data_IF_495036723071
#
_entry.id   IF_495036723071
#
_cell.length_a   1.000
_cell.length_b   1.000
_cell.length_c   1.000
_cell.angle_alpha   90.00
_cell.angle_beta   90.00
_cell.angle_gamma   90.00
#
_symmetry.space_group_name_H-M   'P 1'
#
loop_
_entity.id
_entity.type
_entity.pdbx_description
1 polymer ?
#
# COMPACT_ATOMS: atom_id res chain seq x y z
N UNK A 1 11.81 7.03 38.79
CA UNK A 1 11.15 6.30 37.72
C UNK A 1 12.70 5.35 37.40
N UNK A 2 12.49 4.16 37.30
CA UNK A 2 14.00 3.62 37.10
C UNK A 2 14.11 3.13 35.83
N UNK A 3 14.78 3.35 34.94
CA UNK A 3 15.11 3.55 33.66
C UNK A 3 15.97 1.62 33.45
N UNK A 4 15.54 1.29 32.60
CA UNK A 4 15.77 -0.53 33.03
C UNK A 4 16.25 -0.55 31.45
N UNK A 5 17.55 -0.11 31.45
CA UNK A 5 18.51 -0.77 30.25
C UNK A 5 18.52 -2.08 29.77
N UNK A 6 17.72 -2.30 28.45
CA UNK A 6 17.43 -3.65 28.20
C UNK A 6 16.41 -3.73 27.34
N UNK A 7 15.61 -2.63 27.76
CA UNK A 7 14.42 -3.04 27.02
C UNK A 7 14.09 -2.77 25.41
N UNK A 8 14.48 -3.48 24.81
CA UNK A 8 14.39 -3.24 23.76
C UNK A 8 12.85 -3.04 23.38
N UNK A 9 12.43 -1.98 22.40
CA UNK A 9 11.45 -2.29 22.19
C UNK A 9 10.19 -2.45 21.13
N UNK A 10 10.76 -4.07 21.37
CA UNK A 10 10.15 -4.65 20.21
C UNK A 10 8.24 -4.26 19.51
N UNK A 11 8.53 -3.07 18.68
CA UNK A 11 7.32 -2.54 18.39
C UNK A 11 6.58 -3.71 17.50
N UNK A 12 5.13 -3.33 18.18
CA UNK A 12 4.41 -4.64 17.82
C UNK A 12 3.34 -4.16 17.05
N UNK A 13 3.56 -4.09 15.57
CA UNK A 13 2.42 -3.77 14.94
C UNK A 13 1.21 -4.94 14.46
N UNK A 14 0.09 -4.26 14.43
CA UNK A 14 -0.86 -5.30 14.07
C UNK A 14 -1.59 -4.94 12.23
N UNK A 15 -1.09 -5.57 11.42
CA UNK A 15 -1.17 -5.33 10.31
C UNK A 15 -2.64 -6.54 9.54
N UNK A 16 -3.28 -5.59 8.68
CA UNK A 16 -4.93 -6.29 7.98
C UNK A 16 -4.82 -6.84 6.83
N UNK A 17 -4.97 -7.84 5.85
CA UNK A 17 -4.84 -8.00 4.46
C UNK A 17 -6.31 -7.85 3.98
N UNK A 18 -6.56 -6.91 3.39
CA UNK A 18 -7.74 -6.87 2.55
C UNK A 18 -7.85 -7.48 1.41
N UNK A 19 -8.89 -8.19 0.94
CA UNK A 19 -9.60 -8.77 -0.34
C UNK A 19 -10.59 -8.23 -0.62
N UNK A 20 -10.24 -7.13 -1.81
CA UNK A 20 -11.01 -6.27 -2.29
C UNK A 20 -11.50 -6.67 -3.66
N UNK A 21 -12.67 -6.76 -4.09
CA UNK A 21 -13.34 -6.96 -5.22
C UNK A 21 -13.45 -5.41 -5.80
N UNK A 22 -13.87 -5.03 -7.10
CA UNK A 22 -14.38 -3.58 -7.55
C UNK A 22 -14.25 -3.53 -8.90
N UNK A 23 -15.47 -3.26 -10.07
CA UNK A 23 -15.40 -3.01 -10.99
C UNK A 23 -15.36 -1.55 -11.55
N UNK A 24 -14.36 -1.30 -12.37
CA UNK A 24 -14.11 -0.10 -13.10
C UNK A 24 -13.31 -0.02 -14.20
N UNK A 25 -13.34 0.59 -15.26
CA UNK A 25 -12.13 1.39 -16.25
C UNK A 25 -11.37 1.91 -15.56
N UNK A 26 -9.94 1.78 -15.59
CA UNK A 26 -8.86 2.35 -14.76
C UNK A 26 -7.94 2.71 -16.29
N UNK A 27 -7.42 4.07 -16.41
CA UNK A 27 -6.53 4.49 -16.86
C UNK A 27 -5.23 3.79 -16.88
N UNK A 28 -4.25 3.51 -18.24
CA UNK A 28 -3.14 1.91 -18.07
C UNK A 28 -2.31 3.24 -18.05
N UNK A 29 -1.47 3.08 -16.86
CA UNK A 29 -0.55 4.18 -16.02
C UNK A 29 0.56 3.32 -16.41
N UNK A 30 0.59 1.54 -16.66
CA UNK A 30 1.82 0.87 -16.75
C UNK A 30 2.79 1.28 -17.50
N UNK A 31 2.65 1.43 -18.76
CA UNK A 31 3.90 2.55 -19.39
C UNK A 31 4.28 3.64 -20.01
N UNK A 32 3.79 4.25 -18.94
CA UNK A 32 4.35 5.88 -18.31
C UNK A 32 5.56 6.11 -17.39
N UNK A 33 6.88 5.70 -18.37
CA UNK A 33 7.83 5.07 -17.00
C UNK A 33 8.07 6.70 -16.09
N UNK A 34 8.02 7.96 -16.99
CA UNK A 34 8.35 9.09 -15.71
C UNK A 34 7.35 9.23 -14.39
N UNK A 35 6.72 8.26 -14.03
CA UNK A 35 5.70 8.25 -12.89
C UNK A 35 6.15 7.00 -12.22
N UNK A 36 7.25 6.36 -12.95
CA UNK A 36 7.56 5.28 -11.54
C UNK A 36 8.87 5.32 -11.22
N UNK A 37 9.13 6.91 -10.47
CA UNK A 37 10.51 6.90 -10.01
C UNK A 37 10.33 6.63 -8.74
N UNK A 38 11.39 5.34 -8.09
CA UNK A 38 11.00 5.39 -6.72
C UNK A 38 11.53 5.56 -5.54
N UNK A 39 12.91 6.81 -5.86
CA UNK A 39 12.83 7.53 -4.75
C UNK A 39 12.55 9.34 -4.90
N UNK A 40 11.61 9.31 -5.95
CA UNK A 40 10.83 11.05 -6.22
C UNK A 40 9.14 10.75 -6.73
N UNK A 41 8.71 11.36 -6.22
CA UNK A 41 7.17 10.72 -6.27
C UNK A 41 6.53 12.46 -6.97
N UNK A 42 7.27 13.41 -7.20
CA UNK A 42 6.64 14.67 -7.55
C UNK A 42 5.97 14.51 -8.98
N UNK A 43 6.49 13.75 -10.09
CA UNK A 43 5.85 13.06 -11.12
C UNK A 43 4.69 12.69 -11.53
N UNK A 44 4.40 11.34 -10.10
CA UNK A 44 3.21 10.83 -9.91
C UNK A 44 2.20 11.38 -9.50
N UNK A 45 2.68 12.10 -8.31
CA UNK A 45 2.00 13.22 -7.74
C UNK A 45 0.96 14.05 -8.54
N UNK A 46 1.59 14.54 -9.55
CA UNK A 46 1.11 15.55 -10.52
C UNK A 46 0.21 15.12 -11.57
N UNK A 47 0.71 13.89 -12.41
CA UNK A 47 -0.32 12.64 -12.31
C UNK A 47 -1.43 12.36 -12.06
N UNK A 48 -1.38 12.06 -11.13
CA UNK A 48 -2.52 11.72 -9.87
C UNK A 48 -3.38 12.67 -9.77
N UNK A 49 -3.17 13.97 -9.68
CA UNK A 49 -3.79 15.13 -9.41
C UNK A 49 -4.79 15.54 -10.17
N UNK A 50 -3.97 14.76 -11.85
CA UNK A 50 -4.85 15.22 -13.38
C UNK A 50 -5.91 14.41 -13.37
N UNK A 51 -5.65 12.80 -13.18
CA UNK A 51 -6.63 12.36 -12.59
C UNK A 51 -7.46 12.19 -12.14
N UNK A 52 -7.40 13.31 -10.68
CA UNK A 52 -8.49 12.86 -9.91
C UNK A 52 -9.29 13.77 -10.65
N UNK A 53 -9.00 15.47 -11.30
CA UNK A 53 -9.72 16.18 -12.15
C UNK A 53 -10.26 15.94 -12.96
N UNK A 54 -10.09 14.61 -14.40
CA UNK A 54 -10.95 14.56 -14.92
C UNK A 54 -11.84 13.53 -15.29
N UNK A 55 -11.91 12.90 -13.86
CA UNK A 55 -13.19 12.46 -13.05
C UNK A 55 -13.13 11.01 -13.04
N UNK A 56 -12.29 10.25 -13.53
CA UNK A 56 -11.88 8.75 -14.07
C UNK A 56 -11.95 7.75 -13.04
N UNK A 57 -12.50 7.11 -13.07
CA UNK A 57 -12.49 5.61 -11.46
C UNK A 57 -11.53 5.04 -10.97
N UNK A 58 -10.06 5.71 -12.00
CA UNK A 58 -9.10 5.18 -11.22
C UNK A 58 -7.85 4.97 -12.17
N UNK A 59 -6.61 4.35 -11.79
CA UNK A 59 -5.63 3.56 -12.73
C UNK A 59 -4.74 2.66 -12.25
N UNK A 60 -4.87 2.01 -12.99
CA UNK A 60 -3.73 1.08 -12.98
C UNK A 60 -2.04 1.66 -13.06
N UNK A 61 -0.74 0.91 -12.48
CA UNK A 61 0.25 1.29 -12.18
C UNK A 61 1.30 0.17 -11.84
N UNK A 62 2.76 0.27 -12.34
CA UNK A 62 3.66 -0.41 -12.01
C UNK A 62 4.15 -0.35 -10.74
N UNK A 63 4.58 -1.17 -9.55
CA UNK A 63 5.00 -1.01 -8.13
C UNK A 63 6.49 -0.93 -8.49
N UNK A 64 7.10 0.13 -7.98
CA UNK A 64 8.47 0.73 -8.23
C UNK A 64 9.08 0.24 -6.71
N UNK A 65 8.62 -0.68 -6.24
CA UNK A 65 9.43 -1.32 -4.82
C UNK A 65 9.09 -3.10 -5.41
N UNK A 66 8.96 -3.88 -6.29
CA UNK A 66 8.62 -4.87 -6.90
C UNK A 66 8.22 -5.01 -7.95
N UNK A 67 9.50 -5.23 -8.57
CA UNK A 67 8.94 -5.71 -10.23
C UNK A 67 8.45 -6.73 -10.75
N UNK A 68 8.05 -5.79 -11.90
CA UNK A 68 6.78 -6.89 -12.26
C UNK A 68 5.06 -6.69 -12.02
N UNK A 69 5.04 -6.34 -10.46
CA UNK A 69 4.21 -5.92 -10.42
C UNK A 69 3.35 -4.42 -10.64
N UNK A 70 2.03 -5.28 -10.62
CA UNK A 70 0.70 -3.92 -11.00
C UNK A 70 -0.10 -3.87 -9.75
N UNK A 71 -0.14 -2.42 -9.53
CA UNK A 71 -0.67 -1.60 -8.09
C UNK A 71 -2.41 -1.01 -8.98
N UNK A 72 -3.24 -0.71 -8.23
CA UNK A 72 -4.44 -0.11 -8.60
C UNK A 72 -4.57 1.00 -7.53
N UNK A 73 -5.09 1.83 -7.99
CA UNK A 73 -5.86 2.72 -6.97
C UNK A 73 -6.96 3.54 -7.66
N UNK A 74 -7.50 3.54 -7.23
CA UNK A 74 -9.12 3.81 -7.19
C UNK A 74 -9.52 5.30 -6.84
N UNK A 75 -9.70 6.32 -7.29
CA UNK A 75 -10.67 7.70 -6.96
C UNK A 75 -11.47 7.90 -5.94
N UNK A 76 -12.32 7.07 -6.28
CA UNK A 76 -13.72 6.68 -5.56
C UNK A 76 -13.92 5.47 -4.77
N UNK A 77 -14.33 5.03 -3.49
CA UNK A 77 -14.44 3.68 -3.38
C UNK A 77 -15.77 3.54 -4.49
N UNK A 78 -16.65 4.03 -4.80
CA UNK A 78 -17.70 3.97 -5.50
C UNK A 78 -18.01 2.52 -6.64
N UNK A 79 -17.09 2.25 -7.00
CA UNK A 79 -16.80 0.98 -7.72
C UNK A 79 -16.04 -0.26 -7.31
N UNK A 80 -16.09 -0.31 -5.31
CA UNK A 80 -15.72 -1.28 -5.06
C UNK A 80 -16.95 -2.28 -4.35
N UNK A 81 -17.14 -3.52 -4.81
CA UNK A 81 -18.53 -4.53 -4.48
C UNK A 81 -17.90 -5.10 -3.18
N UNK A 82 -16.99 -5.35 -2.93
CA UNK A 82 -16.59 -5.64 -1.16
C UNK A 82 -15.35 -5.62 -0.84
N UNK A 83 -15.01 -5.52 0.05
CA UNK A 83 -13.30 -5.48 0.77
C UNK A 83 -13.41 -6.31 2.31
N UNK A 84 -13.21 -7.34 1.95
CA UNK A 84 -13.40 -8.48 3.48
C UNK A 84 -11.47 -8.73 3.81
N UNK A 85 -11.59 -8.28 5.14
CA UNK A 85 -10.02 -8.83 5.88
C UNK A 85 -10.04 -10.37 5.63
N UNK A 86 -9.15 -10.86 5.46
CA UNK A 86 -8.78 -12.36 5.17
C UNK A 86 -7.30 -12.73 5.75
N UNK A 87 -5.95 -11.85 6.31
CA UNK A 87 -5.37 -12.28 7.24
C UNK A 87 -4.98 -11.06 8.20
N UNK A 88 -4.75 -11.92 9.31
CA UNK A 88 -4.40 -10.77 10.27
C UNK A 88 -3.03 -10.67 10.68
N UNK A 89 -2.00 -9.66 10.97
CA UNK A 89 -0.40 -10.05 10.98
C UNK A 89 -0.14 -9.53 11.75
N UNK A 90 1.13 -9.54 12.57
CA UNK A 90 1.65 -8.93 13.52
C UNK A 90 2.92 -8.66 13.44
N UNK A 91 3.58 -7.96 13.23
CA UNK A 91 5.01 -7.73 12.91
C UNK A 91 6.22 -7.32 14.06
N UNK A 92 7.03 -7.53 14.44
CA UNK A 92 7.83 -7.24 15.61
C UNK A 92 8.65 -6.90 14.76
N UNK A 93 9.04 -5.23 15.59
CA UNK A 93 10.39 -4.47 14.96
C UNK A 93 11.26 -4.49 16.04
N UNK A 94 12.34 -4.84 15.49
CA UNK A 94 13.41 -4.65 16.90
C UNK A 94 14.31 -3.43 17.04
N UNK A 95 13.82 -2.72 16.42
CA UNK A 95 14.65 -1.08 15.66
C UNK A 95 15.75 -0.62 14.90
N UNK A 96 15.78 -1.58 14.07
CA UNK A 96 16.55 -1.78 12.54
C UNK A 96 15.30 -2.22 11.75
N UNK A 97 14.49 -3.59 11.81
CA UNK A 97 13.89 -4.49 10.84
C UNK A 97 12.99 -4.47 11.44
N UNK A 98 12.34 -5.49 10.66
CA UNK A 98 11.48 -6.25 10.99
C UNK A 98 11.86 -7.93 11.48
N UNK A 99 11.88 -7.74 12.70
CA UNK A 99 12.56 -9.29 12.87
C UNK A 99 11.96 -10.55 13.09
N UNK A 100 10.41 -10.29 13.35
CA UNK A 100 9.49 -11.20 13.28
C UNK A 100 8.10 -11.02 12.81
N UNK A 101 7.68 -11.81 12.05
CA UNK A 101 5.94 -11.93 11.66
C UNK A 101 5.14 -12.96 11.94
N UNK A 102 4.40 -12.72 12.25
CA UNK A 102 3.33 -13.92 13.33
C UNK A 102 2.06 -14.15 12.50
N UNK A 103 1.14 -14.47 12.10
CA UNK A 103 -0.40 -14.65 11.44
C UNK A 103 -1.29 -15.05 12.59
N UNK A 104 -1.85 -13.96 13.21
CA UNK A 104 -2.96 -14.39 13.90
C UNK A 104 -3.98 -14.99 13.64
N UNK A 105 -4.33 -15.71 14.17
CA UNK A 105 -6.22 -16.38 13.74
C UNK A 105 -7.28 -15.01 13.98
N UNK A 106 -7.82 -15.15 13.13
CA UNK A 106 -9.10 -14.07 12.86
C UNK A 106 -10.01 -14.22 13.89
#
# INVERSE_FOLDING_TARGET
>A
MRNVEGLHYDTVDDMRCLKVKFSAELIDAVSINAIHVPNDYTTSRIFRAKVKKSGEAGLQYRSVRHAGATCWALMSPSPVESAVQTQHFEFVFDGESISKVRELKL
#
